data_IF_928645448221
#
_entry.id   IF_928645448221
#
_cell.length_a   1.000
_cell.length_b   1.000
_cell.length_c   1.000
_cell.angle_alpha   90.00
_cell.angle_beta   90.00
_cell.angle_gamma   90.00
#
_symmetry.space_group_name_H-M   'P 1'
#
loop_
_entity.id
_entity.type
_entity.pdbx_description
1 polymer ?
#
# COMPACT_ATOMS: atom_id res chain seq x y z
N UNK A 1 -47.09 -8.55 -5.61
CA UNK A 1 -46.60 -10.24 -5.26
C UNK A 1 -45.67 -10.54 -6.77
N UNK A 2 -44.82 -9.94 -6.84
CA UNK A 2 -43.63 -9.85 -7.99
C UNK A 2 -42.10 -10.22 -6.85
N UNK A 3 -42.08 -10.93 -5.90
CA UNK A 3 -41.40 -11.62 -5.05
C UNK A 3 -41.09 -13.19 -5.18
N UNK A 4 -42.08 -13.53 -6.09
CA UNK A 4 -42.06 -15.25 -6.00
C UNK A 4 -41.58 -15.72 -7.48
N UNK A 5 -40.97 -14.86 -8.39
CA UNK A 5 -39.90 -15.14 -9.43
C UNK A 5 -38.45 -15.05 -9.26
N UNK A 6 -38.50 -14.24 -8.42
CA UNK A 6 -36.40 -14.57 -7.63
C UNK A 6 -36.11 -16.08 -6.82
N UNK A 7 -36.99 -16.48 -6.57
CA UNK A 7 -37.08 -17.93 -5.56
C UNK A 7 -36.67 -19.25 -6.65
N UNK A 8 -36.47 -18.92 -7.99
CA UNK A 8 -36.76 -19.90 -8.90
C UNK A 8 -35.53 -20.61 -9.77
N UNK A 9 -34.72 -19.19 -9.81
CA UNK A 9 -33.34 -19.48 -10.28
C UNK A 9 -32.29 -20.10 -9.05
N UNK A 10 -32.55 -21.60 -8.97
CA UNK A 10 -31.61 -21.94 -8.95
C UNK A 10 -30.03 -22.27 -10.13
N UNK A 11 -29.39 -21.16 -10.28
CA UNK A 11 -28.32 -20.76 -10.51
C UNK A 11 -27.51 -21.12 -9.40
N UNK A 12 -26.35 -22.14 -9.71
CA UNK A 12 -24.91 -22.77 -9.95
C UNK A 12 -24.06 -21.76 -9.50
N UNK A 13 -24.12 -20.49 -9.47
CA UNK A 13 -23.14 -19.32 -8.98
C UNK A 13 -22.48 -19.70 -7.40
N UNK A 14 -22.86 -20.47 -7.01
CA UNK A 14 -21.86 -20.55 -5.60
C UNK A 14 -20.16 -21.02 -5.74
N UNK A 15 -19.66 -20.87 -7.16
CA UNK A 15 -18.52 -21.31 -7.26
C UNK A 15 -17.89 -20.79 -8.29
N UNK A 16 -18.33 -19.40 -9.06
CA UNK A 16 -17.60 -18.82 -10.66
C UNK A 16 -16.74 -17.19 -9.47
N UNK A 17 -16.18 -17.12 -8.09
CA UNK A 17 -15.68 -16.41 -8.02
C UNK A 17 -13.94 -16.79 -8.52
N UNK A 18 -13.59 -16.19 -9.46
CA UNK A 18 -12.26 -15.70 -9.64
C UNK A 18 -11.60 -15.16 -8.37
N UNK A 19 -10.61 -16.04 -7.79
CA UNK A 19 -9.80 -15.69 -7.05
C UNK A 19 -8.77 -13.95 -7.94
N UNK A 20 -9.75 -13.04 -7.82
CA UNK A 20 -9.02 -11.84 -8.65
C UNK A 20 -7.90 -11.75 -7.13
N UNK A 21 -6.56 -12.11 -7.53
CA UNK A 21 -5.70 -12.07 -6.29
C UNK A 21 -6.04 -10.59 -6.29
N UNK A 22 -6.14 -10.08 -5.18
CA UNK A 22 -6.10 -8.18 -4.84
C UNK A 22 -4.25 -8.73 -5.02
N UNK A 23 -3.48 -8.01 -6.06
CA UNK A 23 -2.78 -7.32 -5.76
C UNK A 23 -2.66 -6.44 -4.88
N UNK A 24 -2.13 -7.21 -3.75
CA UNK A 24 -1.78 -6.11 -2.62
C UNK A 24 -0.84 -5.65 -3.01
N UNK A 25 -0.41 -3.59 -3.77
CA UNK A 25 0.46 -3.73 -3.65
C UNK A 25 1.25 -3.64 -2.41
N UNK A 26 2.44 -4.71 -2.23
CA UNK A 26 3.03 -4.46 -1.32
C UNK A 26 4.36 -4.72 -1.20
N UNK A 27 4.65 -3.54 -1.92
CA UNK A 27 5.82 -2.57 -2.54
C UNK A 27 5.08 -0.95 -3.14
N UNK A 28 5.58 -0.22 -2.68
CA UNK A 28 5.39 1.26 -2.81
C UNK A 28 5.89 1.26 -4.02
N UNK A 29 5.11 1.21 -5.21
CA UNK A 29 6.07 1.47 -6.70
C UNK A 29 6.17 2.67 -6.97
N UNK A 30 5.27 3.98 -6.07
CA UNK A 30 5.82 5.44 -6.04
C UNK A 30 6.95 5.25 -4.72
N UNK A 31 7.81 6.25 -5.47
CA UNK A 31 8.87 6.71 -4.72
C UNK A 31 8.24 7.81 -3.85
N UNK A 32 7.97 8.00 -2.73
CA UNK A 32 7.06 8.94 -1.75
C UNK A 32 7.62 8.47 -0.25
N UNK A 33 7.33 9.56 0.51
CA UNK A 33 7.64 9.83 2.23
C UNK A 33 6.22 9.55 2.66
N UNK A 34 6.27 8.28 3.36
CA UNK A 34 4.89 8.09 4.02
C UNK A 34 5.07 8.72 5.22
N UNK A 35 5.66 9.44 6.07
CA UNK A 35 4.92 10.02 7.31
C UNK A 35 5.08 11.48 6.87
N UNK A 36 5.22 11.60 5.42
CA UNK A 36 4.71 12.81 5.21
C UNK A 36 6.44 13.80 5.25
N UNK A 37 6.15 14.71 4.01
CA UNK A 37 7.39 15.70 3.91
C UNK A 37 8.21 16.54 5.42
N UNK A 38 7.19 17.07 6.22
CA UNK A 38 7.23 17.62 6.79
C UNK A 38 7.93 16.58 8.35
N UNK A 39 7.86 15.63 8.22
CA UNK A 39 8.45 14.71 9.26
C UNK A 39 9.55 14.06 8.91
N UNK A 40 10.05 13.74 7.56
CA UNK A 40 10.50 13.50 7.05
C UNK A 40 12.02 14.66 6.80
N UNK A 41 11.96 15.62 6.41
CA UNK A 41 12.44 16.99 6.27
C UNK A 41 13.20 16.97 8.07
N UNK A 42 12.09 16.83 8.90
CA UNK A 42 13.00 16.80 10.20
C UNK A 42 14.01 15.86 10.53
N UNK A 43 13.40 14.39 10.28
CA UNK A 43 14.22 13.39 10.18
C UNK A 43 15.81 13.40 9.36
N UNK A 44 15.63 13.97 8.12
CA UNK A 44 16.66 14.08 7.40
C UNK A 44 17.89 15.54 8.11
N UNK A 45 16.90 16.48 8.83
CA UNK A 45 18.10 17.34 9.27
C UNK A 45 18.24 17.18 11.06
N UNK A 46 17.67 15.93 11.15
CA UNK A 46 18.59 15.07 12.39
C UNK A 46 19.49 14.36 11.44
N UNK A 47 19.88 13.82 10.84
CA UNK A 47 20.47 13.04 10.25
C UNK A 47 20.27 11.35 10.25
N UNK A 48 19.09 11.20 10.20
CA UNK A 48 18.27 10.27 10.59
C UNK A 48 18.42 9.22 9.09
N UNK A 49 18.51 10.10 8.16
CA UNK A 49 18.89 9.45 6.80
C UNK A 49 20.22 8.39 7.00
N UNK A 50 21.35 8.40 7.20
CA UNK A 50 22.88 8.22 7.48
C UNK A 50 22.79 7.54 8.64
N UNK A 51 21.60 6.85 9.40
CA UNK A 51 21.96 6.50 10.99
C UNK A 51 21.61 4.80 10.53
N UNK A 52 22.53 4.06 10.74
CA UNK A 52 22.51 2.35 10.23
C UNK A 52 21.37 1.68 11.07
N UNK A 53 21.28 2.44 11.94
CA UNK A 53 20.19 1.23 13.41
C UNK A 53 19.16 2.07 12.73
N UNK A 54 18.47 2.62 12.27
CA UNK A 54 17.07 3.15 11.50
C UNK A 54 17.20 3.23 10.13
N UNK A 55 18.28 2.55 9.05
CA UNK A 55 17.98 2.63 7.82
C UNK A 55 17.18 2.10 7.16
N UNK A 56 16.65 1.05 7.70
CA UNK A 56 15.56 0.20 7.25
C UNK A 56 13.97 0.85 7.34
N UNK A 57 13.50 1.93 8.58
CA UNK A 57 12.82 2.49 8.90
C UNK A 57 12.73 4.03 7.74
N UNK A 58 13.69 4.43 7.70
CA UNK A 58 13.77 5.52 6.82
C UNK A 58 13.97 5.45 5.35
N UNK A 59 14.30 4.28 5.14
CA UNK A 59 13.93 3.62 3.23
C UNK A 59 12.82 3.24 3.43
N UNK A 60 11.93 2.86 4.31
CA UNK A 60 10.48 2.46 4.37
C UNK A 60 9.61 3.06 4.36
N UNK A 61 9.81 4.77 5.51
CA UNK A 61 9.04 6.00 5.71
C UNK A 61 9.35 6.90 5.06
N UNK A 62 10.89 7.47 4.86
CA UNK A 62 10.71 9.05 4.30
C UNK A 62 11.76 8.43 2.73
N UNK A 63 11.70 7.62 1.91
CA UNK A 63 11.98 7.13 0.83
C UNK A 63 12.62 7.83 0.13
N UNK A 64 11.91 8.93 -0.35
CA UNK A 64 11.78 9.96 -1.55
C UNK A 64 13.01 11.19 -0.65
N UNK A 65 12.81 11.68 0.59
CA UNK A 65 14.01 12.96 1.09
C UNK A 65 14.88 12.30 1.75
N UNK A 66 15.20 10.97 1.87
CA UNK A 66 16.74 10.36 2.30
C UNK A 66 17.31 10.16 0.41
N UNK A 67 16.53 10.49 -0.54
CA UNK A 67 17.00 9.91 -1.46
C UNK A 67 17.13 8.34 -1.98
N UNK A 68 16.89 7.61 -1.00
CA UNK A 68 16.41 6.16 -1.29
C UNK A 68 15.77 5.44 -2.64
N UNK A 69 14.62 6.34 -2.85
CA UNK A 69 14.32 5.93 -4.37
C UNK A 69 14.32 7.52 -5.63
N UNK A 70 14.27 7.17 -6.34
CA UNK A 70 13.67 7.94 -7.66
C UNK A 70 12.37 7.88 -7.97
N UNK A 71 11.74 9.05 -8.78
CA UNK A 71 10.61 8.77 -8.74
C UNK A 71 10.52 8.26 -10.16
#
# INVERSE_FOLDING_TARGET
>A
MRVLAFFLFLFSFAAFQPASSRFVPTKNDTCSDRSGEKVCAWYHDQGYCSNESIHAVMEETCSKTCGFCKP
#
